data_IF_598403011096
#
_entry.id   IF_598403011096
#
_cell.length_a   1.000
_cell.length_b   1.000
_cell.length_c   1.000
_cell.angle_alpha   90.00
_cell.angle_beta   90.00
_cell.angle_gamma   90.00
#
_symmetry.space_group_name_H-M   'P 1'
#
loop_
_entity.id
_entity.type
_entity.pdbx_description
1 polymer ?
#
# COMPACT_ATOMS: atom_id res chain seq x y z
N UNK A 1 -2.55 -3.48 -29.25
CA UNK A 1 -2.30 -4.47 -28.13
C UNK A 1 -1.95 -3.87 -27.12
N UNK A 2 -2.47 -2.97 -26.49
CA UNK A 2 -2.01 -2.50 -25.09
C UNK A 2 -3.02 -2.37 -23.93
N UNK A 3 -4.25 -2.78 -23.96
CA UNK A 3 -5.23 -2.95 -23.11
C UNK A 3 -5.09 -3.77 -21.61
N UNK A 4 -3.73 -5.10 -22.05
CA UNK A 4 -4.12 -6.24 -21.31
C UNK A 4 -3.07 -5.99 -20.02
N UNK A 5 -1.91 -4.76 -20.58
CA UNK A 5 -1.11 -4.64 -19.23
C UNK A 5 -1.45 -3.88 -18.49
N UNK A 6 -2.63 -3.01 -18.68
CA UNK A 6 -2.87 -1.94 -17.29
C UNK A 6 -3.79 -2.61 -16.06
N UNK A 7 -4.92 -4.10 -16.94
CA UNK A 7 -5.30 -4.89 -15.91
C UNK A 7 -4.79 -6.04 -15.19
N UNK A 8 -3.17 -6.21 -15.95
CA UNK A 8 -2.43 -7.00 -14.94
C UNK A 8 -1.97 -6.38 -14.03
N UNK A 9 -1.27 -4.89 -14.29
CA UNK A 9 -0.73 -4.32 -13.36
C UNK A 9 -1.67 -3.66 -12.22
N UNK A 10 -2.73 -3.68 -12.46
CA UNK A 10 -4.07 -3.09 -11.27
C UNK A 10 -4.24 -4.26 -10.73
N UNK A 11 -4.20 -5.84 -10.94
CA UNK A 11 -4.19 -6.75 -10.09
C UNK A 11 -3.08 -7.15 -9.12
N UNK A 12 -2.40 -6.92 -9.78
CA UNK A 12 -0.94 -7.15 -8.90
C UNK A 12 -0.90 -6.22 -7.81
N UNK A 13 -0.86 -5.03 -8.42
CA UNK A 13 -1.18 -3.82 -6.79
C UNK A 13 -1.73 -3.93 -5.73
N UNK A 14 -3.21 -4.34 -6.39
CA UNK A 14 -4.60 -4.51 -5.49
C UNK A 14 -3.72 -6.23 -4.55
N UNK A 15 -2.82 -6.98 -5.20
CA UNK A 15 -2.56 -8.16 -4.51
C UNK A 15 -1.65 -7.79 -3.02
N UNK A 16 -0.81 -6.39 -3.64
CA UNK A 16 0.28 -6.17 -2.86
C UNK A 16 -0.01 -5.36 -2.03
N UNK A 17 -1.40 -4.37 -2.20
CA UNK A 17 -1.87 -3.53 -1.24
C UNK A 17 -2.43 -4.56 -0.24
N UNK A 18 -3.42 -5.88 -0.22
CA UNK A 18 -4.03 -6.64 0.12
C UNK A 18 -3.00 -7.35 1.33
N UNK A 19 -1.63 -7.79 0.75
CA UNK A 19 -0.27 -8.28 1.49
C UNK A 19 0.10 -7.07 2.54
N UNK A 20 0.18 -6.40 2.30
CA UNK A 20 0.50 -4.95 3.44
C UNK A 20 -0.77 -4.60 4.06
N UNK A 21 -1.79 -5.09 4.05
CA UNK A 21 -2.95 -4.78 4.66
C UNK A 21 -2.84 -5.97 5.52
N UNK A 22 -2.31 -7.72 5.34
CA UNK A 22 -2.33 -8.55 6.58
C UNK A 22 -1.09 -8.34 7.10
N UNK A 23 0.18 -8.27 6.48
CA UNK A 23 1.25 -7.29 7.62
C UNK A 23 0.90 -6.59 8.51
N UNK A 24 0.41 -5.24 8.19
CA UNK A 24 -0.33 -4.54 9.06
C UNK A 24 -1.12 -5.14 10.47
N UNK A 25 -1.93 -6.28 10.01
CA UNK A 25 -2.68 -6.65 11.04
C UNK A 25 -1.78 -7.56 11.74
N UNK A 26 -0.94 -8.43 11.26
CA UNK A 26 -0.16 -8.68 11.99
C UNK A 26 0.95 -8.10 13.03
N UNK A 27 1.70 -7.27 12.40
CA UNK A 27 1.89 -6.01 13.26
C UNK A 27 1.40 -5.71 14.57
N UNK A 28 -0.18 -5.36 14.24
CA UNK A 28 -0.65 -4.77 15.37
C UNK A 28 -0.97 -5.68 16.72
N UNK A 29 -1.72 -7.03 16.01
CA UNK A 29 -1.87 -8.08 17.19
C UNK A 29 -0.26 -8.66 17.98
N UNK A 30 0.74 -8.18 17.38
CA UNK A 30 1.65 -8.91 18.23
C UNK A 30 2.10 -8.36 19.08
N UNK A 31 2.39 -8.48 20.64
CA UNK A 31 2.24 -7.88 21.49
C UNK A 31 4.06 -7.59 21.71
N UNK A 32 4.32 -6.64 22.78
CA UNK A 32 5.24 -6.01 22.84
C UNK A 32 5.35 -6.10 23.98
N UNK A 33 6.59 -6.30 24.29
CA UNK A 33 7.07 -5.83 25.59
C UNK A 33 8.22 -4.90 26.42
N UNK A 34 8.43 -4.07 25.80
CA UNK A 34 8.77 -2.87 26.16
C UNK A 34 8.77 -1.75 25.43
N UNK A 35 9.23 -0.18 25.71
CA UNK A 35 9.24 0.88 25.20
C UNK A 35 10.54 0.91 24.14
N UNK A 36 11.29 0.09 23.48
CA UNK A 36 11.87 -0.26 22.74
C UNK A 36 11.09 -0.75 21.51
N UNK A 37 10.22 -1.90 21.94
CA UNK A 37 9.47 -2.80 21.22
C UNK A 37 8.49 -2.10 20.40
N UNK A 38 7.93 -1.06 21.39
CA UNK A 38 6.38 0.10 20.65
C UNK A 38 7.33 1.07 19.50
N UNK A 39 8.19 1.13 19.98
CA UNK A 39 8.51 2.56 18.90
C UNK A 39 9.19 1.58 18.00
N UNK A 40 9.45 0.68 17.83
CA UNK A 40 10.11 -0.44 16.51
C UNK A 40 8.57 -0.76 15.59
N UNK A 41 7.24 -0.90 16.38
CA UNK A 41 6.24 -1.15 15.81
C UNK A 41 6.05 0.20 15.79
N UNK A 42 5.75 1.20 16.35
CA UNK A 42 4.87 2.38 15.46
C UNK A 42 5.64 3.13 14.12
N UNK A 43 7.09 2.66 14.18
CA UNK A 43 8.07 2.54 12.85
C UNK A 43 7.49 2.08 11.87
N UNK A 44 6.95 0.52 11.82
CA UNK A 44 6.90 -0.68 10.95
C UNK A 44 5.68 -0.19 10.60
N UNK A 45 4.62 0.09 11.44
CA UNK A 45 3.41 0.89 11.29
C UNK A 45 3.68 2.04 10.17
N UNK A 46 3.72 2.23 10.81
CA UNK A 46 4.03 4.10 9.74
C UNK A 46 4.75 3.68 8.14
N UNK A 47 5.75 2.60 8.14
CA UNK A 47 5.93 2.62 6.74
C UNK A 47 5.47 1.56 5.55
N UNK A 48 4.01 0.41 6.60
CA UNK A 48 3.55 0.02 5.84
C UNK A 48 1.67 0.64 5.49
N UNK A 49 1.73 1.96 6.45
CA UNK A 49 1.01 2.63 5.71
C UNK A 49 1.11 3.80 4.79
N UNK A 50 1.95 4.03 4.92
CA UNK A 50 3.30 5.06 3.91
C UNK A 50 2.76 4.16 2.14
N UNK A 51 3.38 2.72 2.47
CA UNK A 51 3.47 2.04 1.35
C UNK A 51 2.31 1.79 0.44
N UNK A 52 0.96 1.80 1.56
CA UNK A 52 -0.28 1.48 1.01
C UNK A 52 -0.45 2.44 0.26
N UNK A 53 -0.45 3.74 1.34
CA UNK A 53 -0.72 4.91 0.71
C UNK A 53 -0.37 5.03 -1.30
N UNK A 54 0.83 4.87 -1.17
CA UNK A 54 1.75 5.38 -2.44
C UNK A 54 1.14 4.78 -3.45
N UNK A 55 1.08 2.99 -3.02
CA UNK A 55 0.25 2.24 -4.01
C UNK A 55 -1.16 2.13 -4.44
N UNK A 56 -2.06 2.76 -3.30
CA UNK A 56 -3.11 3.17 -3.78
C UNK A 56 -3.52 4.35 -4.58
N UNK A 57 -2.43 5.48 -3.66
CA UNK A 57 -2.46 6.89 -4.94
C UNK A 57 -1.80 6.09 -6.84
N UNK A 58 -0.72 5.38 -6.78
CA UNK A 58 -0.62 5.04 -8.05
C UNK A 58 -1.92 4.08 -8.82
N UNK A 59 -2.99 3.17 -8.23
CA UNK A 59 -3.96 3.09 -8.69
C UNK A 59 -4.93 3.83 -8.82
N UNK A 60 -4.97 5.18 -8.57
CA UNK A 60 -5.92 5.96 -8.36
C UNK A 60 -5.32 7.00 -10.01
N UNK A 61 -3.85 7.31 -9.81
CA UNK A 61 -3.81 8.11 -11.23
C UNK A 61 -3.49 6.95 -11.97
N UNK A 62 -3.81 5.59 -12.50
CA UNK A 62 -3.60 5.00 -13.60
C UNK A 62 -5.68 4.81 -13.91
N UNK A 63 -6.24 4.78 -12.83
CA UNK A 63 -7.64 5.21 -12.99
C UNK A 63 -8.54 6.71 -13.55
N UNK A 64 -7.04 7.65 -13.09
CA UNK A 64 -7.66 9.11 -13.80
C UNK A 64 -7.17 9.41 -15.20
N UNK A 65 -7.57 8.45 -16.88
CA UNK A 65 -6.93 9.52 -17.69
C UNK A 65 -7.69 11.07 -17.94
N UNK A 66 -8.40 11.17 -16.91
CA UNK A 66 -9.28 12.51 -17.38
C UNK A 66 -8.42 13.58 -16.59
N UNK A 67 -7.37 13.79 -15.48
CA UNK A 67 -6.77 14.77 -14.94
C UNK A 67 -5.28 14.90 -15.54
N UNK A 68 -4.93 13.89 -16.07
CA UNK A 68 -3.68 14.69 -17.01
C UNK A 68 -3.75 15.83 -17.91
N UNK A 69 -4.88 16.31 -18.16
CA UNK A 69 -4.92 16.89 -19.07
C UNK A 69 -5.10 18.70 -18.56
N UNK A 70 -5.04 18.85 -17.98
CA UNK A 70 -5.30 20.04 -17.46
C UNK A 70 -3.66 20.72 -16.58
N UNK A 71 -2.95 21.00 -17.42
CA UNK A 71 -1.53 22.02 -16.87
C UNK A 71 -1.45 22.41 -18.29
#
# INVERSE_FOLDING_TARGET
>A
MFRLRRGEVKRNVRREISMLKDKLRRVELTPCYGDADLKRKDNDLSMIWTEIYNLQKEVDDFASPFLQAVK
#
